data_IF_038213710020
#
_entry.id   IF_038213710020
#
_cell.length_a   1.000
_cell.length_b   1.000
_cell.length_c   1.000
_cell.angle_alpha   90.00
_cell.angle_beta   90.00
_cell.angle_gamma   90.00
#
_symmetry.space_group_name_H-M   'P 1'
#
loop_
_entity.id
_entity.type
_entity.pdbx_description
1 polymer ?
#
# COMPACT_ATOMS: atom_id res chain seq x y z
N UNK A 1 -26.27 -1.18 -9.96
CA UNK A 1 -25.55 -0.93 -10.79
C UNK A 1 -24.60 -2.45 -10.72
N UNK A 2 -24.70 -3.37 -10.95
CA UNK A 2 -23.56 -4.57 -10.96
C UNK A 2 -22.40 -4.14 -11.49
N UNK A 3 -21.70 -4.96 -10.47
CA UNK A 3 -20.31 -4.99 -11.20
C UNK A 3 -19.74 -5.55 -12.20
N UNK A 4 -18.88 -4.93 -12.80
CA UNK A 4 -18.01 -5.82 -14.24
C UNK A 4 -16.73 -6.34 -13.66
N UNK A 5 -16.25 -7.35 -14.50
CA UNK A 5 -15.48 -8.34 -14.55
C UNK A 5 -14.40 -8.49 -15.89
N UNK A 6 -13.61 -7.95 -16.12
CA UNK A 6 -12.82 -8.14 -16.84
C UNK A 6 -12.39 -9.62 -17.53
N UNK A 7 -13.40 -10.73 -18.14
CA UNK A 7 -13.03 -12.03 -18.44
C UNK A 7 -12.18 -12.31 -19.81
N UNK A 8 -11.05 -12.34 -19.54
CA UNK A 8 -9.93 -12.37 -20.92
C UNK A 8 -10.58 -11.36 -22.12
N UNK A 9 -10.80 -9.95 -21.65
CA UNK A 9 -10.88 -9.19 -22.96
C UNK A 9 -12.22 -8.95 -23.25
N UNK A 10 -13.66 -9.40 -22.15
CA UNK A 10 -14.87 -9.51 -22.49
C UNK A 10 -15.12 -8.69 -21.58
N UNK A 11 -15.74 -7.66 -21.28
CA UNK A 11 -16.62 -7.19 -19.55
C UNK A 11 -17.88 -7.74 -19.43
N UNK A 12 -18.32 -8.34 -18.68
CA UNK A 12 -19.40 -9.41 -18.29
C UNK A 12 -19.64 -8.93 -16.88
N UNK A 13 -20.84 -8.62 -16.68
CA UNK A 13 -21.53 -8.76 -15.14
C UNK A 13 -20.74 -9.22 -14.39
N UNK A 14 -20.30 -8.99 -13.12
CA UNK A 14 -20.31 -10.54 -12.11
C UNK A 14 -21.51 -10.93 -11.43
N UNK A 15 -21.19 -12.40 -11.53
CA UNK A 15 -22.09 -13.26 -10.91
C UNK A 15 -22.12 -12.81 -9.26
N UNK A 16 -23.64 -13.37 -8.31
CA UNK A 16 -23.30 -12.51 -7.22
C UNK A 16 -22.20 -13.36 -5.80
N UNK A 17 -21.61 -14.65 -6.74
CA UNK A 17 -20.15 -15.23 -5.68
C UNK A 17 -19.42 -14.60 -6.25
N UNK A 18 -19.05 -13.60 -7.25
CA UNK A 18 -17.61 -13.11 -7.85
C UNK A 18 -17.98 -11.61 -6.92
N UNK A 19 -19.25 -10.98 -7.08
CA UNK A 19 -19.52 -9.47 -6.12
C UNK A 19 -19.22 -9.83 -4.57
N UNK A 20 -19.30 -11.11 -4.13
CA UNK A 20 -18.91 -11.47 -2.45
C UNK A 20 -17.86 -11.82 -2.38
N UNK A 21 -16.99 -12.59 -3.20
CA UNK A 21 -15.31 -12.68 -3.88
C UNK A 21 -14.79 -11.22 -3.69
N UNK A 22 -15.37 -10.25 -3.95
CA UNK A 22 -14.44 -8.65 -4.25
C UNK A 22 -14.95 -8.37 -3.31
N UNK A 23 -16.31 -8.12 -2.28
CA UNK A 23 -16.25 -7.21 -1.49
C UNK A 23 -15.35 -8.23 -0.23
N UNK A 24 -15.32 -9.15 -0.22
CA UNK A 24 -14.14 -9.98 0.68
C UNK A 24 -12.67 -9.57 0.66
N UNK A 25 -12.36 -9.23 -0.54
CA UNK A 25 -11.30 -8.92 -1.16
C UNK A 25 -10.59 -7.53 -0.80
N UNK A 26 -11.74 -6.28 -1.09
CA UNK A 26 -11.84 -5.49 -0.78
C UNK A 26 -11.61 -5.14 0.27
N UNK A 27 -12.16 -5.72 1.45
CA UNK A 27 -11.65 -5.47 3.08
C UNK A 27 -10.45 -6.06 3.20
N UNK A 28 -9.82 -6.64 2.71
CA UNK A 28 -8.45 -7.03 2.84
C UNK A 28 -7.50 -6.11 2.44
N UNK A 29 -7.32 -5.69 0.47
CA UNK A 29 -6.62 -5.17 0.21
C UNK A 29 -6.71 -3.53 1.14
N UNK A 30 -7.98 -3.08 1.86
CA UNK A 30 -7.71 -1.83 2.54
C UNK A 30 -7.42 -2.10 4.15
N UNK A 31 -6.94 -3.36 4.08
CA UNK A 31 -6.53 -3.47 5.55
C UNK A 31 -4.59 -3.39 5.26
N UNK A 32 -4.83 -4.06 4.33
CA UNK A 32 -2.89 -4.32 3.77
C UNK A 32 -2.46 -3.01 3.17
N UNK A 33 -3.45 -2.23 3.02
CA UNK A 33 -2.83 -1.23 2.41
C UNK A 33 -2.77 0.22 3.48
N UNK A 34 -3.39 0.33 4.38
CA UNK A 34 -3.28 0.86 5.99
C UNK A 34 -2.49 0.14 6.72
N UNK A 35 -1.79 -1.22 6.52
CA UNK A 35 -0.86 -1.52 7.13
C UNK A 35 0.56 -1.18 6.74
N UNK A 36 0.45 -0.95 5.36
CA UNK A 36 1.59 -0.63 4.40
C UNK A 36 2.11 0.86 4.47
N UNK A 37 0.94 1.84 4.69
CA UNK A 37 0.70 2.90 4.99
C UNK A 37 2.00 3.46 6.11
N UNK A 38 1.65 2.54 7.20
CA UNK A 38 1.83 2.68 8.42
C UNK A 38 2.87 2.52 8.64
N UNK A 39 3.43 1.14 7.79
CA UNK A 39 5.05 0.84 7.93
C UNK A 39 5.80 1.22 6.82
N UNK A 40 5.23 2.28 5.87
CA UNK A 40 6.14 3.51 5.62
C UNK A 40 6.55 4.61 6.48
N UNK A 41 5.91 4.99 6.92
CA UNK A 41 5.55 6.25 8.20
C UNK A 41 6.60 5.39 9.44
N UNK A 42 6.06 4.29 9.79
CA UNK A 42 7.47 4.09 11.09
C UNK A 42 9.03 4.11 10.44
N UNK A 43 9.19 3.82 9.32
CA UNK A 43 10.14 3.09 8.80
C UNK A 43 11.01 4.97 8.46
N UNK A 44 10.48 5.60 7.86
CA UNK A 44 10.41 6.81 7.55
C UNK A 44 10.98 8.06 8.97
N UNK A 45 10.38 7.40 10.29
CA UNK A 45 9.94 8.07 11.72
C UNK A 45 11.71 6.95 11.97
N UNK A 46 11.98 6.08 12.08
CA UNK A 46 12.92 5.16 12.38
C UNK A 46 14.45 5.81 11.58
N UNK A 47 14.50 5.87 10.50
CA UNK A 47 15.42 6.66 9.49
C UNK A 47 15.72 8.31 10.15
N UNK A 48 14.75 9.01 10.44
CA UNK A 48 15.15 10.08 11.10
C UNK A 48 15.43 9.93 11.99
N UNK A 49 15.18 8.78 13.34
CA UNK A 49 15.67 8.89 14.34
C UNK A 49 17.02 8.73 14.59
N UNK A 50 17.94 7.45 13.31
CA UNK A 50 19.11 6.80 13.24
C UNK A 50 20.11 8.15 12.54
N UNK A 51 19.48 9.00 11.79
CA UNK A 51 20.16 10.36 10.98
C UNK A 51 19.98 11.39 12.67
N UNK A 52 19.42 12.07 13.44
CA UNK A 52 19.23 12.49 14.35
C UNK A 52 20.33 12.23 15.22
N UNK A 53 20.67 10.75 16.16
CA UNK A 53 21.11 10.14 16.44
C UNK A 53 23.11 10.27 16.40
N UNK A 54 23.04 10.08 14.58
CA UNK A 54 24.71 10.03 14.25
C UNK A 54 24.91 11.19 14.36
N UNK A 55 23.56 12.72 14.56
CA UNK A 55 24.29 14.43 14.32
C UNK A 55 24.18 14.19 12.39
N UNK A 56 24.08 13.66 11.93
CA UNK A 56 23.70 13.76 10.45
C UNK A 56 22.33 14.67 10.01
N UNK A 57 22.40 15.44 8.92
CA UNK A 57 21.17 15.64 8.17
C UNK A 57 20.81 15.08 6.99
N UNK A 58 19.57 15.00 6.56
CA UNK A 58 18.87 14.64 6.10
C UNK A 58 19.99 14.82 4.16
N UNK A 59 19.95 15.87 4.02
CA UNK A 59 20.78 16.47 3.41
C UNK A 59 22.06 15.91 2.78
N UNK A 60 22.92 15.59 4.27
CA UNK A 60 24.52 14.65 4.23
C UNK A 60 23.71 13.04 4.30
N UNK A 61 23.25 12.98 4.70
CA UNK A 61 22.38 11.21 4.31
C UNK A 61 22.20 11.16 2.83
N UNK A 62 21.43 11.86 2.00
CA UNK A 62 21.32 12.05 0.87
C UNK A 62 22.54 11.62 0.07
N UNK A 63 23.30 12.72 0.65
CA UNK A 63 24.86 12.80 -0.28
C UNK A 63 25.42 11.19 0.20
N UNK A 64 25.24 11.07 1.15
CA UNK A 64 26.20 9.71 1.64
C UNK A 64 25.11 8.31 1.21
N UNK A 65 24.38 7.85 1.13
CA UNK A 65 23.46 6.84 0.50
C UNK A 65 23.24 6.51 -0.83
N UNK A 66 23.33 7.92 -1.43
CA UNK A 66 22.91 7.62 -2.85
C UNK A 66 21.33 7.77 -3.49
#
# INVERSE_FOLDING_TARGET
>A
MTMKINDNGIDRDMTETEETAFAEWQKIALAEAKAEAKAAADKATAKQAVLDRLGITADEAALLLG
#
